data_IF_909140306301
#
_entry.id   IF_909140306301
#
_cell.length_a   1.000
_cell.length_b   1.000
_cell.length_c   1.000
_cell.angle_alpha   90.00
_cell.angle_beta   90.00
_cell.angle_gamma   90.00
#
_symmetry.space_group_name_H-M   'P 1'
#
loop_
_entity.id
_entity.type
_entity.pdbx_description
1 polymer ?
#
# COMPACT_ATOMS: atom_id res chain seq x y z
N UNK A 1 -23.18 -19.58 9.72
CA UNK A 1 -21.77 -19.41 10.04
C UNK A 1 -21.44 -17.82 9.78
N UNK A 2 -20.91 -16.94 9.67
CA UNK A 2 -20.83 -15.42 10.11
C UNK A 2 -20.11 -15.31 9.29
N UNK A 3 -20.20 -14.72 7.51
CA UNK A 3 -19.08 -14.73 6.68
C UNK A 3 -18.25 -13.15 6.92
N UNK A 4 -17.00 -13.00 6.68
CA UNK A 4 -15.94 -11.91 6.98
C UNK A 4 -16.51 -10.85 6.21
N UNK A 5 -16.58 -9.38 6.75
CA UNK A 5 -17.30 -8.24 6.07
C UNK A 5 -15.93 -8.28 5.09
N UNK A 6 -16.38 -7.48 4.10
CA UNK A 6 -14.70 -7.13 2.86
C UNK A 6 -13.80 -5.85 4.17
N UNK A 7 -14.10 -5.24 4.67
CA UNK A 7 -13.58 -4.21 5.76
C UNK A 7 -13.06 -5.38 6.61
N UNK A 8 -13.46 -6.23 7.67
CA UNK A 8 -12.58 -7.22 8.17
C UNK A 8 -11.39 -8.07 7.67
N UNK A 9 -11.65 -8.02 6.26
CA UNK A 9 -10.54 -8.72 5.82
C UNK A 9 -9.82 -8.02 5.30
N UNK A 10 -9.90 -7.06 4.70
CA UNK A 10 -8.67 -5.97 4.22
C UNK A 10 -7.97 -5.85 5.65
N UNK A 11 -8.44 -5.59 7.27
CA UNK A 11 -7.71 -5.36 8.73
C UNK A 11 -6.73 -6.61 8.64
N UNK A 12 -7.35 -7.85 7.87
CA UNK A 12 -6.55 -9.21 8.12
C UNK A 12 -5.40 -9.39 7.93
N UNK A 13 -5.52 -8.34 6.21
CA UNK A 13 -4.03 -8.63 5.34
C UNK A 13 -3.33 -7.66 5.78
N UNK A 14 -3.75 -6.28 6.38
CA UNK A 14 -2.30 -5.21 6.75
C UNK A 14 -2.20 -6.35 8.39
N UNK A 15 -2.80 -6.70 9.39
CA UNK A 15 -2.14 -7.11 10.57
C UNK A 15 -1.20 -8.84 9.65
N UNK A 16 -1.53 -9.02 8.57
CA UNK A 16 -0.47 -10.16 8.32
C UNK A 16 0.80 -9.42 7.64
N UNK A 17 0.42 -9.03 6.88
CA UNK A 17 1.55 -7.93 6.53
C UNK A 17 2.99 -7.40 7.32
N UNK A 18 2.20 -7.11 8.69
CA UNK A 18 2.93 -6.26 9.49
C UNK A 18 3.27 -7.43 10.55
N UNK A 19 3.24 -8.65 10.75
CA UNK A 19 3.82 -9.69 11.25
C UNK A 19 4.92 -10.30 10.43
N UNK A 20 5.08 -9.83 9.40
CA UNK A 20 6.69 -10.13 8.59
C UNK A 20 8.21 -9.72 9.59
N UNK A 21 7.96 -8.85 10.01
CA UNK A 21 8.91 -8.33 10.78
C UNK A 21 9.66 -7.26 10.61
N UNK A 22 9.26 -6.77 9.28
CA UNK A 22 10.02 -5.57 8.86
C UNK A 22 8.73 -4.46 8.14
N UNK A 23 8.19 -4.65 8.24
CA UNK A 23 6.81 -3.72 8.04
C UNK A 23 6.42 -3.17 9.23
N UNK A 24 6.30 -2.12 9.35
CA UNK A 24 5.97 -1.71 11.23
C UNK A 24 4.60 -1.11 10.65
N UNK A 25 4.03 -0.53 9.52
CA UNK A 25 2.69 -0.20 9.25
C UNK A 25 2.29 -0.21 7.91
N UNK A 26 0.76 -0.14 8.00
CA UNK A 26 0.21 -0.46 5.94
C UNK A 26 -0.95 0.44 6.35
N UNK A 27 -1.17 0.65 5.25
CA UNK A 27 -2.76 1.34 5.03
C UNK A 27 -3.06 0.89 3.34
N UNK A 28 -4.23 0.73 3.47
CA UNK A 28 -5.21 0.74 2.19
C UNK A 28 -5.91 1.94 1.70
N UNK A 29 -5.56 2.31 0.40
CA UNK A 29 -6.36 3.71 0.16
C UNK A 29 -6.92 3.53 -1.15
N UNK A 30 -8.04 4.24 -1.42
CA UNK A 30 -8.75 4.54 -2.93
C UNK A 30 -7.70 4.65 -4.00
N UNK A 31 -8.19 4.49 -5.37
CA UNK A 31 -6.84 5.41 -6.19
C UNK A 31 -6.81 6.83 -5.78
N UNK A 32 -8.19 7.28 -5.48
CA UNK A 32 -8.39 8.71 -5.54
C UNK A 32 -8.21 9.79 -3.83
N UNK A 33 -7.31 8.47 -3.21
CA UNK A 33 -6.95 8.92 -2.17
C UNK A 33 -7.28 9.16 -0.73
N UNK A 34 -8.76 8.38 -0.89
CA UNK A 34 -9.55 7.98 0.07
C UNK A 34 -8.96 6.74 1.14
N UNK A 35 -8.64 7.13 2.71
CA UNK A 35 -8.59 6.13 3.50
C UNK A 35 -9.57 5.01 3.34
N UNK A 36 -8.71 3.57 2.87
CA UNK A 36 -9.89 2.66 3.27
C UNK A 36 -9.88 1.76 4.81
N UNK A 37 -8.53 1.07 5.01
CA UNK A 37 -7.82 0.94 6.74
C UNK A 37 -6.73 1.05 6.73
N UNK A 38 -6.19 1.18 7.68
CA UNK A 38 -4.90 1.40 8.36
C UNK A 38 -4.74 0.73 9.24
N UNK A 39 -3.36 0.15 9.79
CA UNK A 39 -2.97 -0.10 11.25
C UNK A 39 -2.28 1.11 11.98
N UNK A 40 -1.94 2.67 11.25
CA UNK A 40 -1.53 3.27 11.92
C UNK A 40 -2.37 4.04 13.25
N UNK A 41 -1.97 4.63 14.15
CA UNK A 41 -2.53 4.62 15.02
C UNK A 41 -3.26 6.34 15.29
N UNK A 42 -3.33 7.17 14.28
CA UNK A 42 -3.51 8.99 14.12
C UNK A 42 -3.87 9.04 12.92
N UNK A 43 -5.50 8.84 12.92
CA UNK A 43 -6.39 9.17 11.48
C UNK A 43 -5.76 10.12 10.62
N UNK A 44 -5.63 11.52 11.47
CA UNK A 44 -5.47 12.68 10.55
C UNK A 44 -4.40 12.24 9.85
N UNK A 45 -2.82 12.07 10.22
CA UNK A 45 -2.21 11.87 9.84
C UNK A 45 -1.93 10.93 8.29
N UNK A 46 -2.94 10.00 8.70
CA UNK A 46 -3.46 8.60 7.52
C UNK A 46 -3.80 9.49 6.65
N UNK A 47 -5.10 10.14 6.97
CA UNK A 47 -5.86 10.76 5.34
C UNK A 47 -4.97 11.31 4.68
N UNK A 48 -3.95 12.19 5.33
CA UNK A 48 -3.09 13.13 4.64
C UNK A 48 -2.13 12.27 3.72
N UNK A 49 -1.56 11.43 4.36
CA UNK A 49 -0.63 10.51 3.87
C UNK A 49 -0.98 9.52 2.72
N UNK A 50 -2.50 9.02 2.57
CA UNK A 50 -3.05 8.09 1.63
C UNK A 50 -3.57 9.66 0.33
N UNK A 51 -3.89 10.56 0.71
CA UNK A 51 -3.98 11.38 -0.15
C UNK A 51 -2.67 11.61 -0.84
N UNK A 52 -1.83 11.97 -0.14
CA UNK A 52 -0.50 12.21 -0.72
C UNK A 52 0.06 11.10 -1.67
N UNK A 53 0.27 10.22 -0.92
CA UNK A 53 0.35 9.06 -1.65
C UNK A 53 -0.09 8.58 -3.07
N UNK A 54 -1.74 8.75 -3.13
CA UNK A 54 -2.74 8.56 -4.18
C UNK A 54 -1.75 9.51 -5.63
N UNK A 55 -1.83 10.71 -4.95
CA UNK A 55 -1.39 11.79 -5.65
C UNK A 55 0.43 11.62 -6.35
N UNK A 56 1.19 11.15 -5.70
CA UNK A 56 2.67 10.64 -6.11
C UNK A 56 2.34 9.25 -7.10
N UNK A 57 1.41 8.45 -6.91
CA UNK A 57 1.13 7.33 -7.85
C UNK A 57 0.72 7.83 -8.99
N UNK A 58 -0.41 8.22 -8.92
CA UNK A 58 -1.17 9.27 -10.04
C UNK A 58 -0.24 9.85 -11.17
N UNK A 59 0.88 10.50 -10.30
CA UNK A 59 1.87 11.57 -11.12
C UNK A 59 2.79 10.41 -12.17
N UNK A 60 3.07 9.79 -11.32
CA UNK A 60 3.97 8.64 -11.29
C UNK A 60 3.74 7.52 -12.40
N UNK A 61 2.42 7.50 -12.62
CA UNK A 61 1.86 6.56 -13.51
C UNK A 61 1.73 7.56 -14.86
N UNK A 62 1.43 8.80 -14.68
CA UNK A 62 1.27 9.67 -16.07
C UNK A 62 2.87 9.78 -16.94
N UNK A 63 4.18 9.93 -15.78
CA UNK A 63 5.59 9.43 -15.97
C UNK A 63 5.54 8.54 -17.05
N UNK A 64 5.40 7.35 -16.23
CA UNK A 64 5.80 6.40 -17.16
C UNK A 64 4.94 5.98 -18.32
N UNK A 65 3.53 6.69 -18.27
CA UNK A 65 2.65 6.46 -19.82
C UNK A 65 3.85 7.47 -20.49
N UNK A 66 4.28 8.77 -20.34
CA UNK A 66 4.81 9.34 -21.33
C UNK A 66 6.43 8.97 -21.73
N UNK A 67 6.93 8.08 -20.25
CA UNK A 67 8.14 7.17 -21.28
C UNK A 67 7.93 6.20 -21.97
N UNK A 68 6.43 5.30 -22.34
CA UNK A 68 6.31 4.19 -23.22
C UNK A 68 6.83 3.27 -22.20
N UNK A 69 6.73 3.14 -20.61
CA UNK A 69 7.20 2.58 -19.65
C UNK A 69 5.91 0.95 -19.15
N UNK A 70 4.87 0.88 -19.74
CA UNK A 70 3.92 0.34 -19.79
C UNK A 70 3.57 0.94 -17.69
N UNK A 71 2.81 0.25 -17.32
CA UNK A 71 2.03 -0.08 -15.66
C UNK A 71 2.77 0.13 -14.93
N UNK A 72 2.90 1.33 -14.09
CA UNK A 72 3.77 1.45 -13.17
C UNK A 72 3.41 0.05 -11.58
N UNK A 73 4.57 -0.14 -11.61
CA UNK A 73 4.29 -1.34 -10.20
C UNK A 73 3.91 -0.95 -9.10
N UNK A 74 4.75 0.00 -8.59
CA UNK A 74 5.35 0.34 -7.41
C UNK A 74 6.29 1.81 -7.45
N UNK A 75 5.85 2.41 -6.27
CA UNK A 75 6.84 3.64 -6.04
C UNK A 75 7.40 3.40 -4.90
N UNK A 76 8.68 3.44 -4.44
CA UNK A 76 9.66 3.50 -3.35
C UNK A 76 10.36 4.93 -3.45
N UNK A 77 9.74 5.41 -1.63
CA UNK A 77 10.56 6.63 -1.13
C UNK A 77 11.42 5.99 -0.20
N UNK A 78 12.56 6.27 -0.10
CA UNK A 78 13.74 5.56 0.99
C UNK A 78 14.35 7.55 1.53
N UNK A 79 14.29 7.27 2.60
CA UNK A 79 14.65 8.18 3.30
C UNK A 79 15.95 7.74 4.47
N UNK A 80 16.50 8.67 5.50
CA UNK A 80 17.29 8.27 6.62
C UNK A 80 16.50 7.40 7.36
N UNK A 81 15.18 7.99 7.36
CA UNK A 81 15.18 7.20 8.69
C UNK A 81 13.84 5.91 8.27
N UNK A 82 13.73 5.30 7.29
CA UNK A 82 12.63 4.85 6.72
C UNK A 82 12.57 5.04 5.17
N UNK A 83 11.54 4.17 5.12
CA UNK A 83 10.96 3.57 3.20
C UNK A 83 9.80 3.84 3.43
N UNK A 84 8.82 4.12 2.35
CA UNK A 84 7.39 4.22 2.29
C UNK A 84 7.24 3.72 0.76
N UNK A 85 6.38 2.66 0.54
CA UNK A 85 6.06 1.68 -0.67
C UNK A 85 4.85 1.86 -1.20
N UNK A 86 4.70 2.35 -2.31
CA UNK A 86 3.46 2.49 -2.48
C UNK A 86 3.26 1.50 -3.74
N UNK A 87 2.27 0.54 -3.53
CA UNK A 87 2.08 -0.01 -5.19
C UNK A 87 0.23 -0.52 -5.36
N UNK A 88 0.11 -0.55 -6.35
CA UNK A 88 -1.07 -0.97 -7.18
C UNK A 88 -2.12 -2.18 -6.26
N UNK A 89 -3.15 -2.15 -6.17
CA UNK A 89 -3.63 -3.58 -5.30
C UNK A 89 -5.55 -3.99 -6.20
N UNK A 90 -5.08 -3.74 -7.30
CA UNK A 90 -6.26 -3.60 -8.75
C UNK A 90 -6.63 -2.28 -9.28
N UNK A 91 -7.80 -2.32 -9.76
CA UNK A 91 -8.17 -0.96 -10.22
C UNK A 91 -8.58 0.17 -9.18
N UNK A 92 -8.97 -1.05 -8.16
CA UNK A 92 -9.69 0.04 -7.25
C UNK A 92 -8.59 0.74 -6.20
N UNK A 93 -7.55 0.11 -5.66
CA UNK A 93 -6.73 0.36 -4.52
C UNK A 93 -5.35 0.31 -4.49
N UNK A 94 -4.64 1.33 -3.43
CA UNK A 94 -3.18 1.09 -3.61
C UNK A 94 -2.97 0.50 -1.87
N UNK A 95 -1.91 -0.06 -2.11
CA UNK A 95 -1.41 -0.58 -0.62
C UNK A 95 -0.26 0.24 -0.35
N UNK A 96 -0.14 0.31 0.90
CA UNK A 96 1.20 1.74 1.13
C UNK A 96 1.40 0.69 2.76
N UNK A 97 2.94 1.23 2.52
CA UNK A 97 3.57 0.19 3.47
C UNK A 97 4.97 0.99 3.98
N UNK A 98 4.99 0.94 5.34
CA UNK A 98 5.96 2.01 5.94
C UNK A 98 7.14 1.04 6.74
N UNK A 99 7.84 1.01 6.47
CA UNK A 99 9.38 0.19 6.78
C UNK A 99 11.02 1.58 7.77
N UNK A 100 11.71 0.68 8.29
CA UNK A 100 12.70 1.61 8.79
C UNK A 100 13.53 1.59 7.69
N UNK A 101 14.73 1.70 7.64
CA UNK A 101 15.87 2.37 7.09
C UNK A 101 16.42 0.74 6.83
N UNK A 102 16.47 -0.08 7.35
CA UNK A 102 17.21 -1.57 7.50
C UNK A 102 16.62 -2.65 6.88
N UNK A 103 16.17 -2.70 6.05
CA UNK A 103 15.63 -3.61 5.22
C UNK A 103 15.72 -4.48 4.40
N UNK A 104 15.50 -5.87 3.91
CA UNK A 104 15.82 -6.82 2.92
C UNK A 104 14.33 -6.34 1.81
N UNK A 105 15.05 -5.18 1.09
CA UNK A 105 13.52 -4.71 -0.27
C UNK A 105 13.52 -5.99 -0.69
N UNK A 106 14.17 -6.77 -1.15
CA UNK A 106 13.16 -7.98 -2.02
C UNK A 106 12.64 -8.70 -1.25
N UNK A 107 12.36 -9.11 -0.02
CA UNK A 107 11.66 -9.80 0.50
C UNK A 107 10.80 -9.28 1.36
N UNK A 108 10.80 -7.95 1.66
CA UNK A 108 9.53 -7.18 1.58
C UNK A 108 8.69 -7.10 0.14
N UNK A 109 9.05 -6.57 -0.68
CA UNK A 109 8.52 -6.83 -1.68
C UNK A 109 7.78 -7.74 -2.49
N UNK A 110 8.30 -9.09 -2.06
CA UNK A 110 7.46 -10.35 -2.17
C UNK A 110 5.80 -10.27 -1.36
N UNK A 111 6.26 -9.84 -0.14
CA UNK A 111 4.86 -10.00 0.78
C UNK A 111 4.04 -8.79 0.21
N UNK A 112 4.72 -7.58 -0.43
CA UNK A 112 3.48 -6.50 -0.99
C UNK A 112 2.97 -7.18 -1.88
N UNK A 113 3.50 -8.03 -2.76
CA UNK A 113 2.80 -8.37 -4.16
C UNK A 113 2.10 -9.16 -3.45
N UNK A 114 2.06 -10.10 -2.51
CA UNK A 114 1.09 -11.21 -1.70
C UNK A 114 -0.09 -10.58 -1.74
N UNK A 115 -0.09 -9.62 -0.85
CA UNK A 115 -1.18 -8.90 -0.46
C UNK A 115 -1.95 -8.00 -1.14
N UNK A 116 -1.49 -7.72 -2.37
CA UNK A 116 -1.93 -6.46 -3.49
C UNK A 116 -2.67 -7.44 -3.68
N UNK A 117 -2.49 -8.91 -4.26
CA UNK A 117 -3.08 -9.73 -4.74
C UNK A 117 -4.61 -9.93 -3.81
N UNK A 118 -4.03 -10.20 -2.84
CA UNK A 118 -5.28 -10.42 -1.87
C UNK A 118 -6.17 -9.35 -1.75
N UNK A 119 -5.76 -8.11 -1.68
CA UNK A 119 -6.72 -6.90 -1.75
C UNK A 119 -7.47 -6.74 -2.69
N UNK A 120 -6.73 -6.94 -3.94
CA UNK A 120 -7.55 -7.21 -4.92
C UNK A 120 -8.99 -8.17 -5.47
N UNK A 121 -8.34 -9.59 -4.64
CA UNK A 121 -9.56 -10.38 -4.66
C UNK A 121 -10.47 -9.56 -4.09
N UNK A 122 -10.66 -9.32 -2.70
CA UNK A 122 -11.44 -8.60 -1.61
C UNK A 122 -12.05 -7.79 -2.61
N UNK A 123 -11.59 -6.65 -3.05
CA UNK A 123 -12.58 -4.86 -3.57
C UNK A 123 -12.51 -5.54 -5.06
N UNK A 124 -11.80 -6.48 -5.92
CA UNK A 124 -12.46 -6.45 -7.20
C UNK A 124 -11.54 -5.59 -8.28
#
# INVERSE_FOLDING_TARGET
MSEKRPIEMLEGILKEINKTGQIDESAIASRSGLLICSTLPEKQHVETLVAMSATMFGAAEIAATELGLDLLDRIVIESKNGKLIGTGAGPKALLLVMTGPDINLGLVLVEIQKASEKIKQVLG
#
